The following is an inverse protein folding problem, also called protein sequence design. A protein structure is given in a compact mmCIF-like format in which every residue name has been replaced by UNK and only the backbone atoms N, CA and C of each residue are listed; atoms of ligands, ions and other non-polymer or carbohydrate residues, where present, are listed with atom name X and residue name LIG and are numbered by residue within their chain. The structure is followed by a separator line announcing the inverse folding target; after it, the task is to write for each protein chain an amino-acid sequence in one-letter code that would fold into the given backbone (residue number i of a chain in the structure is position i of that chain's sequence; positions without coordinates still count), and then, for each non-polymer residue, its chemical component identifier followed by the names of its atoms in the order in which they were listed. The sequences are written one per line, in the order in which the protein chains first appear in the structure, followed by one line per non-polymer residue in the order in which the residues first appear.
data_IF_173164494082
#
_entry.id   IF_173164494082
#
_cell.length_a   1.000
_cell.length_b   1.000
_cell.length_c   1.000
_cell.angle_alpha   90.00
_cell.angle_beta   90.00
_cell.angle_gamma   90.00
#
_symmetry.space_group_name_H-M   'P 1'
#
loop_
_entity.id
_entity.type
_entity.pdbx_description
1 polymer ?
#
# COMPACT_ATOMS: atom_id res chain seq x y z
N UNK A 1 4.72 -62.09 20.58
CA UNK A 1 5.61 -60.91 20.47
C UNK A 1 4.75 -60.02 19.43
N UNK A 2 4.15 -58.88 19.87
CA UNK A 2 3.21 -57.56 19.84
C UNK A 2 4.50 -56.20 19.61
N UNK A 3 4.82 -55.88 18.81
CA UNK A 3 5.54 -55.34 18.03
C UNK A 3 4.72 -53.67 18.10
N UNK A 4 4.72 -52.72 19.43
CA UNK A 4 3.89 -51.57 19.44
C UNK A 4 4.98 -50.47 18.79
N UNK A 5 4.88 -50.36 17.76
CA UNK A 5 5.16 -48.84 17.34
C UNK A 5 4.43 -47.66 17.79
N UNK A 6 5.35 -46.98 18.30
CA UNK A 6 5.17 -45.55 19.00
C UNK A 6 4.83 -44.49 17.95
N UNK A 7 3.99 -44.31 17.01
CA UNK A 7 3.09 -43.67 16.27
C UNK A 7 2.99 -42.44 17.04
N UNK A 8 3.67 -41.25 17.38
CA UNK A 8 3.33 -40.20 18.12
C UNK A 8 2.30 -39.81 16.64
N UNK A 9 1.24 -38.83 17.19
CA UNK A 9 0.83 -37.50 16.23
C UNK A 9 1.57 -36.56 16.02
N UNK A 10 1.23 -36.59 14.14
CA UNK A 10 1.71 -35.57 13.78
C UNK A 10 0.60 -34.18 14.28
N UNK A 11 1.26 -33.61 14.50
CA UNK A 11 0.15 -32.23 14.17
C UNK A 11 0.23 -31.53 13.01
N UNK A 12 -1.12 -31.21 12.37
CA UNK A 12 -0.86 -30.67 11.29
C UNK A 12 -0.62 -29.19 11.12
N UNK A 13 0.56 -28.77 10.64
CA UNK A 13 0.83 -27.26 11.02
C UNK A 13 -0.45 -26.32 9.69
N UNK A 14 -1.04 -25.94 9.90
CA UNK A 14 -2.00 -25.10 8.55
C UNK A 14 -1.67 -23.85 9.05
N UNK A 15 -1.14 -23.12 7.40
CA UNK A 15 -0.67 -22.06 6.86
C UNK A 15 -1.64 -21.33 6.28
N UNK A 16 -2.09 -20.08 7.12
CA UNK A 16 -2.79 -19.39 6.50
C UNK A 16 -2.29 -17.66 5.59
N UNK A 17 -2.57 -17.65 4.51
CA UNK A 17 -2.04 -16.19 3.60
C UNK A 17 -2.83 -16.22 4.06
N UNK A 18 -2.56 -14.54 5.10
CA UNK A 18 -3.32 -13.60 5.15
C UNK A 18 -3.21 -11.60 4.02
N UNK A 19 -3.59 -11.84 3.72
CA UNK A 19 -3.25 -10.66 2.40
C UNK A 19 -3.98 -9.29 3.19
N UNK A 20 -2.73 -8.55 3.43
CA UNK A 20 -3.12 -7.31 3.61
C UNK A 20 -3.16 -5.85 2.63
N UNK A 21 -4.46 -5.77 2.79
CA UNK A 21 -4.73 -4.33 1.81
C UNK A 21 -4.48 -3.26 2.29
N UNK A 22 -4.33 -2.06 1.80
CA UNK A 22 -4.53 -0.56 2.22
C UNK A 22 -6.26 -0.41 2.68
N UNK A 23 -6.44 0.49 3.79
CA UNK A 23 -8.07 1.03 3.04
C UNK A 23 -8.69 1.55 2.04
N UNK A 24 -9.72 1.51 1.66
CA UNK A 24 -10.68 1.62 0.65
C UNK A 24 -9.81 2.81 0.31
N UNK A 25 -9.94 3.40 -0.80
CA UNK A 25 -9.86 4.62 -1.05
C UNK A 25 -8.72 5.72 -0.65
N UNK A 26 -7.59 5.10 0.04
CA UNK A 26 -6.29 5.47 -0.06
C UNK A 26 -5.38 5.78 -0.67
N UNK A 27 -5.67 4.90 -2.12
CA UNK A 27 -4.96 5.38 -3.38
C UNK A 27 -6.34 5.52 -4.29
N UNK A 28 -6.49 6.90 -4.62
CA UNK A 28 -7.41 6.62 -6.08
C UNK A 28 -6.65 6.99 -7.08
N UNK A 29 -7.06 7.26 -8.04
CA UNK A 29 -6.82 7.79 -9.55
C UNK A 29 -6.25 9.50 -9.96
N UNK A 30 -5.12 9.67 -9.43
CA UNK A 30 -4.56 10.88 -9.49
C UNK A 30 -4.69 11.94 -11.14
N UNK A 31 -6.02 12.61 -11.52
CA UNK A 31 -6.43 13.12 -12.47
C UNK A 31 -5.29 14.28 -12.58
N UNK A 32 -4.68 13.95 -13.95
CA UNK A 32 -3.64 15.14 -14.40
C UNK A 32 -4.72 16.16 -15.49
N UNK A 33 -4.89 17.49 -14.72
CA UNK A 33 -5.37 18.62 -15.24
C UNK A 33 -5.10 18.98 -16.96
N UNK A 34 -5.88 19.71 -17.76
CA UNK A 34 -5.58 20.13 -19.08
C UNK A 34 -4.27 21.16 -19.11
N UNK A 35 -3.54 20.78 -19.64
CA UNK A 35 -2.23 21.87 -19.51
C UNK A 35 -2.14 22.48 -21.05
N UNK A 36 -2.30 23.42 -21.41
CA UNK A 36 -2.56 24.38 -22.33
C UNK A 36 -1.11 24.53 -23.06
N UNK A 37 -0.18 25.61 -22.18
CA UNK A 37 1.03 25.37 -22.22
C UNK A 37 1.27 26.66 -22.55
N UNK A 38 0.30 27.99 -23.07
CA UNK A 38 0.63 29.18 -23.78
C UNK A 38 1.04 30.15 -22.93
N UNK A 39 1.71 31.15 -22.90
CA UNK A 39 2.78 32.24 -22.35
C UNK A 39 1.32 33.28 -22.46
N UNK A 40 0.68 33.99 -21.61
CA UNK A 40 1.28 34.23 -20.30
C UNK A 40 0.64 32.50 -19.31
N UNK A 41 -0.80 33.03 -19.91
CA UNK A 41 -1.98 31.62 -19.20
C UNK A 41 -0.91 30.61 -18.57
N UNK A 42 0.03 29.83 -19.19
CA UNK A 42 0.59 28.59 -18.49
C UNK A 42 1.11 29.08 -17.13
N UNK A 43 1.86 30.24 -16.93
CA UNK A 43 2.37 30.54 -15.38
C UNK A 43 0.92 30.81 -14.29
N UNK A 44 -0.09 31.55 -14.86
CA UNK A 44 -1.07 32.14 -14.06
C UNK A 44 -2.47 30.89 -13.63
N UNK A 45 -2.46 29.53 -14.62
CA UNK A 45 -3.07 28.86 -14.73
C UNK A 45 -3.25 27.34 -14.70
N UNK A 46 -1.94 27.11 -15.17
CA UNK A 46 -1.45 25.96 -15.63
C UNK A 46 -0.86 25.13 -14.58
N UNK A 47 0.55 25.86 -14.32
CA UNK A 47 1.20 25.92 -13.06
C UNK A 47 0.68 25.76 -11.72
N UNK A 48 -0.33 26.71 -11.24
CA UNK A 48 -1.26 26.45 -9.82
C UNK A 48 -1.84 24.89 -9.82
N UNK A 49 -2.40 25.04 -10.95
CA UNK A 49 -3.27 23.74 -11.76
C UNK A 49 -2.72 22.50 -11.04
N UNK A 50 -1.50 22.35 -11.76
CA UNK A 50 -0.33 21.09 -11.99
C UNK A 50 0.14 21.11 -10.75
N UNK A 51 0.62 21.93 -9.98
CA UNK A 51 0.85 22.23 -8.40
C UNK A 51 -0.31 21.72 -7.40
N UNK A 52 -1.32 22.05 -7.55
CA UNK A 52 -2.49 21.21 -6.65
C UNK A 52 -2.63 20.28 -7.11
N UNK A 53 -2.66 19.85 -7.75
CA UNK A 53 -2.90 17.94 -8.16
C UNK A 53 -1.46 16.88 -7.97
N UNK A 54 -0.76 17.87 -7.91
CA UNK A 54 0.70 16.82 -7.96
C UNK A 54 1.11 16.73 -6.59
N UNK A 55 0.53 17.75 -5.76
CA UNK A 55 0.62 18.11 -4.28
C UNK A 55 -0.33 17.07 -3.59
N UNK A 56 -1.60 16.82 -4.29
CA UNK A 56 -2.68 15.97 -3.28
C UNK A 56 -2.22 14.93 -3.68
N UNK A 57 -1.57 14.20 -5.26
CA UNK A 57 -1.37 12.85 -5.60
C UNK A 57 0.05 12.04 -4.48
N UNK A 58 0.86 12.95 -4.54
CA UNK A 58 2.13 13.24 -3.02
C UNK A 58 1.60 12.55 -2.05
N UNK A 59 0.51 13.50 -1.62
CA UNK A 59 -0.13 13.59 0.10
C UNK A 59 -0.36 11.93 -0.18
N UNK A 60 -1.20 11.44 -1.07
CA UNK A 60 -1.80 9.64 -0.98
C UNK A 60 -0.69 8.76 -0.65
N UNK A 61 0.40 9.19 -1.80
CA UNK A 61 1.52 8.33 -1.89
C UNK A 61 2.48 8.63 -0.65
N UNK A 62 2.75 9.43 0.18
CA UNK A 62 2.79 9.10 1.25
C UNK A 62 1.73 8.55 2.45
N UNK A 63 0.63 8.74 2.32
CA UNK A 63 -0.26 8.10 3.34
C UNK A 63 0.31 6.80 3.56
N UNK A 64 0.19 6.25 2.25
CA UNK A 64 0.41 4.94 1.73
C UNK A 64 1.67 4.37 1.73
N UNK A 65 2.70 4.86 2.03
CA UNK A 65 4.16 4.66 2.42
C UNK A 65 4.24 4.62 3.86
N UNK A 66 3.52 5.40 4.78
CA UNK A 66 3.12 5.45 6.10
C UNK A 66 2.41 4.40 6.67
N UNK A 67 0.99 3.83 5.69
CA UNK A 67 0.39 2.44 6.25
C UNK A 67 1.33 1.49 5.81
N UNK A 68 2.13 1.25 5.09
CA UNK A 68 2.92 0.15 4.72
C UNK A 68 4.08 0.37 5.95
N UNK A 69 4.78 1.13 6.23
CA UNK A 69 5.68 1.16 7.13
C UNK A 69 5.14 0.47 8.33
N UNK A 70 4.00 1.04 9.05
CA UNK A 70 3.13 0.27 10.18
C UNK A 70 3.09 -1.14 10.16
N UNK A 71 2.66 -1.48 8.64
CA UNK A 71 2.20 -2.94 8.79
C UNK A 71 3.33 -3.91 8.59
N UNK A 72 4.36 -3.56 7.94
CA UNK A 72 5.32 -4.20 7.30
C UNK A 72 6.27 -4.39 8.60
N UNK A 73 6.36 -3.55 9.38
CA UNK A 73 7.47 -3.54 10.33
C UNK A 73 7.13 -4.54 11.37
N UNK A 74 5.48 -4.97 11.49
CA UNK A 74 4.83 -5.91 12.25
C UNK A 74 5.58 -7.53 12.48
N UNK A 75 6.10 -7.65 10.88
CA UNK A 75 6.04 -9.08 10.61
C UNK A 75 7.72 -9.47 10.82
N UNK A 76 8.51 -8.73 12.70
CA UNK A 76 9.48 -9.13 13.06
C UNK A 76 9.01 -9.46 14.48
N UNK A 77 8.21 -9.50 14.97
CA UNK A 77 7.82 -9.82 16.59
C UNK A 77 6.61 -10.58 16.37
N UNK A 78 7.15 -11.97 16.08
CA UNK A 78 6.15 -13.41 16.44
C UNK A 78 6.81 -14.85 16.42
N UNK A 79 8.27 -14.66 17.29
CA UNK A 79 9.11 -15.70 17.81
C UNK A 79 8.69 -15.67 19.33
#
# INVERSE_FOLDING_TARGET
MLLSACASPIETVSTQVIVKLPPAGMLVPCYKPLVKGTWPEAITEDIPKLKVAVTECDKQIEDYLNWRAEHESKIGISK
#
